data_IF_593649762012
#
_entry.id   IF_593649762012
#
_cell.length_a   1.000
_cell.length_b   1.000
_cell.length_c   1.000
_cell.angle_alpha   90.00
_cell.angle_beta   90.00
_cell.angle_gamma   90.00
#
_symmetry.space_group_name_H-M   'P 1'
#
loop_
_entity.id
_entity.type
_entity.pdbx_description
1 polymer ?
#
# COMPACT_ATOMS: atom_id res chain seq x y z
N UNK A 1 -2.58 10.60 11.74
CA UNK A 1 -1.70 11.92 11.32
C UNK A 1 -2.36 12.54 11.33
N UNK A 2 -4.16 13.11 11.67
CA UNK A 2 -4.55 14.45 11.68
C UNK A 2 -4.75 14.70 12.94
N UNK A 3 -4.97 14.08 14.05
CA UNK A 3 -4.55 14.48 15.68
C UNK A 3 -3.36 14.96 15.96
N UNK A 4 -1.93 14.23 15.33
CA UNK A 4 -0.63 14.75 15.85
C UNK A 4 -0.32 16.04 14.75
N UNK A 5 -1.32 16.14 13.92
CA UNK A 5 -1.14 17.45 13.07
C UNK A 5 -1.61 18.86 13.74
N UNK A 6 -3.15 18.10 14.78
CA UNK A 6 -3.35 18.82 15.78
C UNK A 6 -3.12 19.42 16.87
N UNK A 7 -1.92 18.43 17.45
CA UNK A 7 -0.64 18.67 18.45
C UNK A 7 0.58 19.34 18.20
N UNK A 8 0.51 19.36 16.56
CA UNK A 8 1.73 20.33 16.31
C UNK A 8 2.79 19.89 15.90
N UNK A 9 2.70 18.48 15.52
CA UNK A 9 3.61 18.36 14.84
C UNK A 9 3.69 18.19 13.52
N UNK A 10 5.07 18.69 12.66
CA UNK A 10 5.50 18.85 11.74
C UNK A 10 5.89 17.86 10.92
N UNK A 11 4.51 17.16 10.12
CA UNK A 11 4.25 15.90 9.27
C UNK A 11 4.50 16.59 7.98
N UNK A 12 5.63 15.78 6.96
CA UNK A 12 5.92 16.25 5.44
C UNK A 12 4.93 15.23 4.48
N UNK A 13 4.49 14.30 5.29
CA UNK A 13 3.86 13.45 4.41
C UNK A 13 4.01 11.73 5.30
N UNK A 14 3.05 10.98 4.29
CA UNK A 14 3.06 9.63 4.33
C UNK A 14 3.16 8.93 3.41
N UNK A 15 4.18 8.12 3.08
CA UNK A 15 4.39 6.86 2.16
C UNK A 15 3.83 5.78 2.41
N UNK A 16 3.43 5.22 1.88
CA UNK A 16 2.43 3.52 2.20
C UNK A 16 3.96 2.04 2.05
N UNK A 17 3.92 1.60 2.98
CA UNK A 17 5.26 0.55 2.53
C UNK A 17 4.30 -0.32 1.80
N UNK A 18 5.27 -0.84 0.61
CA UNK A 18 5.07 -1.89 -0.25
C UNK A 18 3.31 -1.77 -1.01
N UNK A 19 3.43 -0.34 -1.44
CA UNK A 19 2.27 0.33 -2.46
C UNK A 19 1.92 -0.70 -3.51
N UNK A 20 2.57 -1.59 -4.58
CA UNK A 20 2.56 -2.61 -5.24
C UNK A 20 3.37 -4.23 -3.85
N UNK A 21 2.57 -5.22 -4.17
CA UNK A 21 2.77 -6.70 -3.90
C UNK A 21 4.25 -6.90 -4.14
N UNK A 22 5.22 -7.13 -3.19
CA UNK A 22 6.81 -7.20 -2.99
C UNK A 22 6.70 -8.55 -2.29
N UNK A 23 8.39 -9.32 -2.41
CA UNK A 23 8.55 -9.74 -1.42
C UNK A 23 8.96 -9.33 -0.29
N UNK A 24 8.41 -10.11 0.65
CA UNK A 24 8.79 -9.49 2.36
C UNK A 24 9.92 -9.62 2.76
N UNK A 25 10.60 -8.78 3.65
CA UNK A 25 11.45 -8.72 4.37
C UNK A 25 11.19 -9.21 5.52
N UNK A 26 12.87 -10.53 5.68
CA UNK A 26 12.30 -11.41 6.82
C UNK A 26 12.51 -13.02 6.12
N UNK A 27 11.13 -13.03 5.91
CA UNK A 27 10.86 -14.31 5.85
C UNK A 27 10.99 -14.76 4.12
N UNK A 28 10.89 -13.72 3.25
CA UNK A 28 11.00 -13.79 1.71
C UNK A 28 9.88 -13.90 1.00
N UNK A 29 8.63 -13.82 1.48
CA UNK A 29 7.60 -14.39 1.17
C UNK A 29 6.55 -13.52 0.06
N UNK A 30 5.73 -13.96 -1.01
CA UNK A 30 5.04 -13.59 -2.09
C UNK A 30 3.71 -13.39 -1.14
N UNK A 31 3.63 -14.61 -0.60
CA UNK A 31 2.22 -14.59 -0.16
C UNK A 31 1.57 -13.75 1.12
N UNK A 32 2.76 -13.31 1.66
CA UNK A 32 2.25 -12.08 2.68
C UNK A 32 2.07 -10.82 1.79
N UNK A 33 0.90 -9.83 1.56
CA UNK A 33 1.03 -9.16 0.78
C UNK A 33 0.64 -7.83 1.24
N UNK A 34 1.14 -6.94 0.59
CA UNK A 34 1.18 -5.59 1.57
C UNK A 34 0.38 -4.20 0.34
N UNK A 35 0.93 -4.66 -0.87
CA UNK A 35 0.36 -3.77 -1.91
C UNK A 35 -1.30 -3.41 -2.09
N UNK A 36 -1.38 -1.78 -2.40
CA UNK A 36 -2.53 -1.74 -3.21
C UNK A 36 -2.76 -2.69 -4.42
N UNK A 37 -1.77 -2.47 -5.06
CA UNK A 37 -1.89 -3.64 -6.45
C UNK A 37 -1.11 -4.73 -5.83
N UNK A 38 -2.34 -5.60 -6.33
CA UNK A 38 -1.86 -7.41 -6.22
C UNK A 38 -0.70 -7.55 -7.48
N UNK A 39 0.03 -8.15 -7.64
CA UNK A 39 0.92 -8.60 -8.08
C UNK A 39 0.74 -10.69 -8.11
N UNK A 40 0.80 -10.98 -9.78
CA UNK A 40 0.29 -12.61 -10.01
C UNK A 40 1.40 -13.36 -10.00
N UNK A 41 2.06 -13.59 -8.38
CA UNK A 41 3.16 -13.85 -8.27
C UNK A 41 3.30 -14.79 -6.93
N UNK A 42 3.43 -16.06 -6.97
CA UNK A 42 3.33 -16.87 -5.50
C UNK A 42 5.17 -17.27 -4.94
N UNK A 43 5.12 -17.72 -3.61
CA UNK A 43 6.34 -18.05 -2.94
C UNK A 43 7.27 -18.98 -3.83
N UNK A 44 6.67 -19.50 -4.67
CA UNK A 44 7.45 -20.42 -5.33
C UNK A 44 7.75 -19.75 -6.96
N UNK A 45 7.35 -18.09 -6.99
CA UNK A 45 8.01 -17.48 -8.09
C UNK A 45 7.09 -18.01 -9.47
N UNK A 46 6.09 -18.44 -9.70
CA UNK A 46 4.81 -19.31 -10.19
C UNK A 46 4.07 -18.05 -10.70
N UNK A 47 3.56 -17.83 -11.70
CA UNK A 47 2.81 -16.55 -11.69
C UNK A 47 2.71 -15.57 -13.18
N UNK A 48 1.65 -15.22 -13.46
CA UNK A 48 1.88 -14.36 -14.91
C UNK A 48 2.37 -12.79 -14.93
N UNK A 49 3.11 -12.26 -13.29
CA UNK A 49 3.58 -11.12 -12.95
C UNK A 49 2.57 -10.02 -13.34
N UNK A 50 1.08 -10.37 -13.79
CA UNK A 50 0.24 -9.30 -13.69
C UNK A 50 -0.70 -8.77 -12.72
N UNK A 51 -0.57 -7.09 -13.13
CA UNK A 51 -0.84 -6.57 -12.16
C UNK A 51 -2.70 -5.96 -12.12
N UNK A 52 -2.62 -6.00 -10.66
CA UNK A 52 -4.20 -5.78 -10.81
C UNK A 52 -4.66 -5.09 -9.67
N UNK A 53 -5.79 -3.87 -9.83
CA UNK A 53 -5.69 -2.92 -8.94
C UNK A 53 -6.82 -3.86 -7.64
N UNK A 54 -6.26 -3.39 -6.68
CA UNK A 54 -7.05 -4.14 -5.00
C UNK A 54 -8.07 -2.84 -4.79
N UNK A 55 -9.34 -3.38 -4.35
CA UNK A 55 -10.21 -2.08 -3.61
C UNK A 55 -9.59 -0.83 -2.79
N UNK A 56 -8.20 -1.30 -2.14
CA UNK A 56 -7.96 -0.67 -1.77
C UNK A 56 -6.83 0.77 -2.92
N UNK A 57 -6.83 0.18 -3.72
CA UNK A 57 -6.43 1.08 -4.61
C UNK A 57 -7.27 2.67 -4.64
N UNK A 58 -8.66 2.15 -5.51
CA UNK A 58 -9.36 3.38 -5.48
C UNK A 58 -9.41 3.68 -4.10
N UNK A 59 -9.65 2.91 -3.14
CA UNK A 59 -9.47 3.65 -1.19
C UNK A 59 -8.80 4.90 -1.12
N UNK A 60 -7.26 4.13 -1.58
CA UNK A 60 -6.02 5.07 -0.94
C UNK A 60 -6.33 6.27 -2.21
N UNK A 61 -6.52 6.02 -3.37
CA UNK A 61 -6.52 7.30 -4.33
C UNK A 61 -7.27 8.00 -4.19
N UNK A 62 -8.97 7.79 -3.90
CA UNK A 62 -9.68 8.86 -3.39
C UNK A 62 -9.03 9.47 -2.00
N UNK A 63 -8.80 8.65 -0.65
CA UNK A 63 -7.74 9.62 0.18
C UNK A 63 -7.20 10.66 -0.57
N UNK A 64 -6.01 10.14 -1.25
CA UNK A 64 -5.06 11.02 -1.80
C UNK A 64 -5.65 12.49 -2.19
N UNK A 65 -7.44 11.80 -3.69
CA UNK A 65 -7.53 12.82 -4.09
C UNK A 65 -8.23 14.14 -2.98
N UNK A 66 -8.97 13.63 -1.89
CA UNK A 66 -9.17 14.19 -1.03
C UNK A 66 -8.46 15.05 0.33
N UNK A 67 -6.92 14.79 0.15
CA UNK A 67 -6.05 14.95 1.18
C UNK A 67 -6.04 14.55 2.30
N UNK A 68 -6.96 13.50 2.30
CA UNK A 68 -6.95 12.84 4.02
C UNK A 68 -8.38 13.09 4.45
N UNK A 69 -9.36 13.90 4.11
CA UNK A 69 -10.82 14.31 4.02
C UNK A 69 -11.78 13.27 3.96
N UNK A 70 -11.45 12.30 2.98
CA UNK A 70 -12.30 10.90 2.36
C UNK A 70 -11.24 9.69 2.90
N UNK A 71 -11.79 9.40 4.38
CA UNK A 71 -11.15 7.96 4.20
C UNK A 71 -12.05 6.53 4.47
#
# INVERSE_FOLDING_TARGET
MKEAILDGVELIGYTMWGFIDIVSCGPMEMSKRYGVIYVDQDDEGKGSKKRYKKDSFYWYQKCIESNGEEL
#
